data_IF_180885684333
#
_entry.id   IF_180885684333
#
_cell.length_a   1.000
_cell.length_b   1.000
_cell.length_c   1.000
_cell.angle_alpha   90.00
_cell.angle_beta   90.00
_cell.angle_gamma   90.00
#
_symmetry.space_group_name_H-M   'P 1'
#
loop_
_entity.id
_entity.type
_entity.pdbx_description
1 polymer ?
#
# COMPACT_ATOMS: atom_id res chain seq x y z
N UNK A 1 8.31 -9.21 -59.02
CA UNK A 1 8.99 -7.77 -58.31
C UNK A 1 8.05 -7.47 -57.30
N UNK A 2 8.08 -7.41 -56.45
CA UNK A 2 7.14 -7.26 -54.66
C UNK A 2 7.82 -6.20 -54.21
N UNK A 3 8.17 -5.03 -54.61
CA UNK A 3 8.94 -4.08 -53.01
C UNK A 3 8.13 -4.18 -52.26
N UNK A 4 8.81 -4.51 -51.17
CA UNK A 4 8.67 -4.69 -49.62
C UNK A 4 8.57 -3.15 -49.17
N UNK A 5 7.18 -2.25 -49.46
CA UNK A 5 7.22 -0.74 -48.77
C UNK A 5 6.73 -1.29 -47.91
N UNK A 6 7.89 -1.21 -46.68
CA UNK A 6 7.99 -0.39 -45.22
C UNK A 6 7.82 0.59 -45.56
N UNK A 7 6.82 1.32 -44.92
CA UNK A 7 6.51 3.09 -44.32
C UNK A 7 7.73 3.39 -43.09
N UNK A 8 8.56 4.51 -43.59
CA UNK A 8 9.51 4.55 -42.75
C UNK A 8 8.50 5.08 -42.06
N UNK A 9 9.57 4.77 -40.47
CA UNK A 9 9.22 4.96 -39.28
C UNK A 9 9.04 6.49 -38.91
N UNK A 10 8.43 7.19 -38.86
CA UNK A 10 8.75 8.95 -38.53
C UNK A 10 9.26 9.19 -37.67
N UNK A 11 10.42 8.68 -37.31
CA UNK A 11 11.38 8.82 -36.06
C UNK A 11 11.19 10.03 -35.68
N UNK A 12 10.92 11.55 -37.02
CA UNK A 12 10.80 12.85 -35.43
C UNK A 12 9.74 12.28 -35.28
N UNK A 13 8.32 12.16 -35.32
CA UNK A 13 7.32 12.08 -34.52
C UNK A 13 7.71 11.24 -33.15
N UNK A 14 8.07 10.14 -33.08
CA UNK A 14 8.69 9.24 -31.83
C UNK A 14 9.03 10.23 -30.93
N UNK A 15 10.49 11.41 -31.78
CA UNK A 15 10.77 11.59 -31.23
C UNK A 15 10.28 13.13 -30.41
N UNK A 16 9.12 12.98 -31.00
CA UNK A 16 8.47 14.46 -30.45
C UNK A 16 7.52 13.91 -29.51
N UNK A 17 7.34 13.09 -28.87
CA UNK A 17 6.16 12.54 -28.64
C UNK A 17 7.25 12.45 -26.74
N UNK A 18 8.60 11.28 -27.09
CA UNK A 18 9.68 11.14 -26.18
C UNK A 18 9.42 12.83 -25.42
N UNK A 19 9.71 14.06 -26.19
CA UNK A 19 10.02 15.19 -25.98
C UNK A 19 9.22 16.12 -24.91
N UNK A 20 7.93 15.71 -25.62
CA UNK A 20 6.25 16.19 -24.58
C UNK A 20 6.68 14.95 -23.40
N UNK A 21 6.57 14.10 -23.15
CA UNK A 21 6.62 13.15 -22.45
C UNK A 21 7.93 13.82 -21.45
N UNK A 22 9.04 13.81 -21.76
CA UNK A 22 10.17 14.54 -20.73
C UNK A 22 9.58 15.91 -20.32
N UNK A 23 9.15 16.67 -21.17
CA UNK A 23 8.67 18.05 -20.79
C UNK A 23 7.62 17.96 -19.64
N UNK A 24 6.78 17.24 -19.60
CA UNK A 24 5.48 16.57 -18.65
C UNK A 24 5.73 16.12 -17.43
N UNK A 25 6.94 15.34 -17.63
CA UNK A 25 7.70 15.18 -16.48
C UNK A 25 8.94 16.01 -15.36
N UNK A 26 8.84 16.90 -16.62
CA UNK A 26 9.55 18.17 -15.35
C UNK A 26 8.71 19.34 -15.08
N UNK A 27 7.46 19.33 -15.13
CA UNK A 27 6.54 19.88 -15.07
C UNK A 27 5.72 19.70 -13.93
N UNK A 28 5.62 18.13 -13.84
CA UNK A 28 4.97 17.06 -12.56
C UNK A 28 6.09 17.43 -11.38
N UNK A 29 7.27 17.31 -11.49
CA UNK A 29 8.29 17.37 -10.62
C UNK A 29 8.18 18.36 -9.55
N UNK A 30 8.50 19.94 -10.80
CA UNK A 30 7.94 20.67 -10.21
C UNK A 30 6.97 21.09 -9.35
N UNK A 31 5.26 20.69 -9.96
CA UNK A 31 4.38 20.65 -8.97
C UNK A 31 4.84 19.55 -7.46
N UNK A 32 4.80 18.62 -7.57
CA UNK A 32 5.52 17.52 -6.33
C UNK A 32 6.08 18.51 -5.76
N UNK A 33 7.25 19.40 -6.02
CA UNK A 33 8.10 20.01 -5.25
C UNK A 33 7.30 21.52 -4.47
N UNK A 34 6.41 22.06 -5.21
CA UNK A 34 5.76 22.86 -4.17
C UNK A 34 4.76 22.52 -3.13
N UNK A 35 4.02 20.95 -3.55
CA UNK A 35 3.58 20.58 -2.31
C UNK A 35 3.98 19.86 -1.57
N UNK A 36 5.64 19.84 -1.41
CA UNK A 36 5.96 19.66 -0.09
C UNK A 36 6.01 19.44 1.43
N UNK A 37 4.88 20.77 1.33
CA UNK A 37 4.48 21.09 2.74
C UNK A 37 3.24 20.36 3.02
N UNK A 38 2.66 19.89 1.76
CA UNK A 38 1.42 18.49 2.16
C UNK A 38 1.65 17.69 2.23
N UNK A 39 1.63 16.59 3.37
CA UNK A 39 2.04 15.40 3.78
C UNK A 39 0.34 14.53 2.96
N UNK A 40 1.06 14.28 1.85
CA UNK A 40 0.05 14.19 0.41
C UNK A 40 1.10 12.61 -0.03
N UNK A 41 0.15 11.58 -0.49
CA UNK A 41 0.83 10.52 -1.01
C UNK A 41 1.01 10.76 -2.03
N UNK A 42 2.48 10.79 -2.65
CA UNK A 42 2.91 10.91 -4.11
C UNK A 42 2.96 9.60 -4.76
N UNK A 43 1.97 9.53 -5.95
CA UNK A 43 1.86 8.30 -6.85
C UNK A 43 2.63 8.93 -7.77
N UNK A 44 3.55 7.88 -8.20
CA UNK A 44 4.30 7.65 -9.86
C UNK A 44 4.57 6.39 -10.44
N UNK A 45 4.06 7.08 -11.99
CA UNK A 45 4.20 5.61 -12.87
C UNK A 45 5.25 5.57 -14.03
N UNK A 46 6.21 4.51 -13.93
CA UNK A 46 6.93 4.79 -15.21
C UNK A 46 6.62 3.24 -16.26
N UNK A 47 6.09 3.82 -17.06
CA UNK A 47 5.75 2.54 -18.92
C UNK A 47 7.31 2.35 -18.95
N UNK A 48 6.87 1.04 -19.48
CA UNK A 48 8.38 0.42 -20.19
C UNK A 48 8.48 1.07 -21.51
N UNK A 49 7.40 1.85 -22.44
CA UNK A 49 7.21 2.10 -23.53
C UNK A 49 6.17 3.69 -23.22
N UNK A 50 6.93 4.37 -24.16
CA UNK A 50 6.37 6.00 -23.96
C UNK A 50 5.03 6.04 -24.91
N UNK A 51 5.10 5.41 -26.10
CA UNK A 51 4.19 4.99 -27.18
C UNK A 51 4.09 3.52 -27.60
N UNK A 52 3.34 3.36 -28.41
CA UNK A 52 3.32 1.83 -28.55
C UNK A 52 1.85 1.95 -30.17
N UNK A 53 3.05 0.74 -31.26
CA UNK A 53 2.14 1.08 -32.82
C UNK A 53 0.99 0.16 -32.48
N UNK A 54 -0.35 0.15 -32.99
CA UNK A 54 -1.63 -0.40 -32.71
C UNK A 54 -1.11 -1.74 -33.24
N UNK A 55 -0.47 -2.37 -33.61
CA UNK A 55 -0.92 -3.23 -35.02
C UNK A 55 -0.70 -5.07 -34.24
N UNK A 56 -0.16 -4.65 -32.92
CA UNK A 56 -0.20 -6.33 -32.70
C UNK A 56 -0.61 -6.34 -30.76
N UNK A 57 -1.86 -7.25 -30.21
CA UNK A 57 -1.98 -8.07 -29.03
C UNK A 57 -0.34 -7.44 -28.16
N UNK A 58 -0.28 -6.88 -27.42
CA UNK A 58 1.09 -6.27 -26.82
C UNK A 58 0.73 -6.32 -25.44
N UNK A 59 1.52 -6.63 -24.47
CA UNK A 59 1.27 -6.50 -23.01
C UNK A 59 2.57 -4.81 -22.68
N UNK A 60 1.98 -4.45 -21.80
CA UNK A 60 2.76 -3.13 -21.40
C UNK A 60 2.38 -3.41 -19.73
N UNK A 61 4.31 -3.06 -19.44
CA UNK A 61 4.39 -2.96 -18.41
C UNK A 61 4.53 -1.98 -17.39
N UNK A 62 3.68 -1.39 -16.80
CA UNK A 62 4.03 -0.35 -15.65
C UNK A 62 4.39 -0.53 -14.16
N UNK A 63 5.15 0.31 -14.00
CA UNK A 63 5.54 0.22 -12.31
C UNK A 63 4.97 1.36 -12.06
N UNK A 64 4.00 1.49 -10.80
CA UNK A 64 3.43 2.21 -10.03
C UNK A 64 4.05 2.50 -8.72
N UNK A 65 4.73 3.44 -8.35
CA UNK A 65 5.54 3.98 -6.87
C UNK A 65 4.30 4.46 -6.27
N UNK A 66 4.00 4.22 -5.17
CA UNK A 66 3.57 5.12 -3.93
C UNK A 66 4.33 5.15 -2.79
N UNK A 67 4.56 6.85 -2.41
CA UNK A 67 5.71 7.29 -1.94
C UNK A 67 4.66 8.34 -1.00
N UNK A 68 4.78 7.25 0.43
CA UNK A 68 4.40 8.10 1.80
C UNK A 68 5.11 9.24 2.17
N UNK A 69 4.52 10.17 2.48
CA UNK A 69 5.44 11.20 3.23
C UNK A 69 5.98 10.55 4.44
N UNK A 70 7.29 10.45 5.36
CA UNK A 70 7.22 10.23 6.70
C UNK A 70 6.94 11.85 6.79
N UNK A 71 5.99 11.02 7.98
CA UNK A 71 6.21 11.95 9.13
C UNK A 71 6.78 12.64 9.59
N UNK A 72 8.11 13.77 9.59
CA UNK A 72 9.16 13.95 10.26
C UNK A 72 8.52 15.31 10.58
N UNK A 73 8.20 15.44 11.86
CA UNK A 73 7.97 16.65 12.20
C UNK A 73 9.60 17.27 13.03
N UNK A 74 10.18 18.09 12.38
CA UNK A 74 11.27 18.57 13.38
C UNK A 74 10.75 19.23 14.80
N UNK A 75 11.06 18.78 15.99
CA UNK A 75 11.11 19.31 17.15
C UNK A 75 10.60 20.44 17.55
N UNK A 76 9.69 20.97 17.95
CA UNK A 76 10.12 21.18 19.99
C UNK A 76 8.80 21.91 20.60
N UNK A 77 7.82 21.22 19.72
CA UNK A 77 6.38 21.50 20.83
C UNK A 77 5.44 20.30 20.99
N UNK A 78 5.96 19.66 22.61
CA UNK A 78 5.04 19.07 23.08
C UNK A 78 3.36 19.48 23.04
N UNK A 79 2.85 18.61 22.05
CA UNK A 79 1.35 18.21 22.29
C UNK A 79 0.83 17.39 21.23
N UNK A 80 1.07 17.76 19.92
CA UNK A 80 0.74 17.02 19.00
C UNK A 80 1.63 15.68 18.85
N UNK A 81 1.18 14.49 19.64
CA UNK A 81 1.42 13.08 19.22
C UNK A 81 0.87 13.31 18.00
N UNK A 82 2.01 12.54 16.91
CA UNK A 82 1.66 12.34 15.67
C UNK A 82 0.85 11.02 16.19
N UNK A 83 -0.63 11.30 15.67
CA UNK A 83 -1.15 10.13 16.27
C UNK A 83 -1.61 9.17 15.50
N UNK A 84 -1.19 8.18 15.78
CA UNK A 84 -0.88 6.91 15.30
C UNK A 84 -2.37 6.74 14.97
N UNK A 85 -2.68 6.57 13.83
CA UNK A 85 -4.36 6.34 12.94
C UNK A 85 -4.85 4.98 14.20
N UNK A 86 -5.90 5.02 14.59
CA UNK A 86 -6.45 4.00 15.26
C UNK A 86 -6.91 2.91 14.12
N UNK A 87 -6.74 1.50 14.47
CA UNK A 87 -6.38 0.48 13.70
C UNK A 87 -7.31 -0.55 14.49
N UNK A 88 -7.99 -1.41 13.21
CA UNK A 88 -8.57 -2.50 13.20
C UNK A 88 -8.39 -3.63 13.96
N UNK A 89 -7.43 -4.55 14.52
CA UNK A 89 -7.60 -5.93 14.25
C UNK A 89 -8.43 -6.55 14.18
N UNK A 90 -8.66 -7.74 13.74
CA UNK A 90 -9.65 -8.84 13.41
C UNK A 90 -8.84 -10.45 13.34
N UNK A 91 -8.85 -10.90 14.55
CA UNK A 91 -7.43 -12.42 14.80
C UNK A 91 -8.53 -13.51 14.62
N UNK A 92 -8.46 -14.04 13.17
CA UNK A 92 -9.54 -15.21 13.42
C UNK A 92 -8.52 -16.82 13.17
N UNK A 93 -8.95 -17.22 14.57
CA UNK A 93 -7.73 -18.69 15.58
C UNK A 93 -8.27 -19.04 15.10
N UNK A 94 -7.88 -19.97 14.29
CA UNK A 94 -7.90 -21.58 14.71
C UNK A 94 -8.04 -22.58 15.79
N UNK A 95 -9.38 -23.30 15.96
CA UNK A 95 -8.97 -24.25 17.12
C UNK A 95 -8.79 -25.27 16.81
N UNK A 96 -8.91 -26.16 15.07
CA UNK A 96 -8.79 -27.84 15.17
C UNK A 96 -7.78 -28.12 16.34
N UNK A 97 -7.90 -29.98 15.64
CA UNK A 97 -6.97 -30.73 16.24
C UNK A 97 -5.51 -30.60 16.28
N UNK A 98 -5.43 -29.79 15.24
CA UNK A 98 -4.04 -29.98 14.34
C UNK A 98 -2.97 -28.51 15.22
N UNK A 99 -3.71 -27.50 15.83
CA UNK A 99 -3.17 -26.13 16.74
C UNK A 99 -3.27 -26.49 18.15
N UNK A 100 -3.59 -27.90 18.91
CA UNK A 100 -3.38 -28.33 19.54
C UNK A 100 -1.97 -28.85 20.45
N UNK A 101 -1.63 -28.62 21.93
CA UNK A 101 -0.84 -28.79 22.40
C UNK A 101 0.08 -27.10 22.34
N UNK A 102 1.45 -27.62 21.66
CA UNK A 102 2.40 -26.17 21.47
C UNK A 102 1.89 -24.99 20.75
N UNK A 103 1.08 -25.68 19.64
CA UNK A 103 0.73 -24.41 18.50
C UNK A 103 -0.11 -23.25 19.16
N UNK A 104 -0.99 -24.25 19.90
CA UNK A 104 -2.09 -22.93 20.79
C UNK A 104 -1.41 -22.11 21.84
N UNK A 105 -0.45 -23.07 22.87
CA UNK A 105 0.28 -22.29 23.98
C UNK A 105 0.67 -21.10 23.00
N UNK A 106 1.88 -21.02 21.96
CA UNK A 106 2.62 -20.32 20.98
C UNK A 106 1.75 -19.01 21.08
N UNK A 107 0.20 -19.68 20.07
CA UNK A 107 -0.63 -18.58 19.42
C UNK A 107 -1.21 -17.70 20.42
N UNK A 108 -1.77 -18.18 22.26
CA UNK A 108 -2.40 -17.23 23.22
C UNK A 108 -1.07 -16.56 23.59
N UNK A 109 0.21 -16.90 23.50
CA UNK A 109 1.32 -15.70 23.86
C UNK A 109 1.51 -14.93 23.10
N UNK A 110 1.65 -15.27 21.59
CA UNK A 110 1.09 -14.07 20.74
C UNK A 110 0.06 -13.04 20.49
N UNK A 111 -0.53 -13.53 20.89
CA UNK A 111 -2.20 -12.88 21.05
C UNK A 111 -2.17 -11.46 22.23
N UNK A 112 -1.45 -12.27 23.37
CA UNK A 112 -1.01 -11.17 24.96
C UNK A 112 -0.19 -10.51 23.97
N UNK A 113 0.81 -10.63 23.67
CA UNK A 113 1.85 -9.77 23.11
C UNK A 113 1.42 -8.78 22.30
N UNK A 114 0.33 -8.77 21.20
CA UNK A 114 -0.06 -8.17 20.14
C UNK A 114 -0.97 -6.99 20.86
N UNK A 115 -2.08 -7.53 22.06
CA UNK A 115 -2.56 -6.63 22.97
C UNK A 115 -1.64 -5.43 23.84
N UNK A 116 -0.10 -6.05 23.85
CA UNK A 116 0.13 -5.15 24.17
C UNK A 116 0.39 -4.33 23.84
N UNK A 117 0.76 -4.26 22.75
CA UNK A 117 1.38 -3.41 21.23
C UNK A 117 0.18 -2.63 20.71
N UNK A 118 -0.82 -2.25 21.18
CA UNK A 118 -1.81 -1.96 20.74
C UNK A 118 -2.39 -0.43 21.90
N UNK A 119 -2.64 0.76 20.81
CA UNK A 119 -2.88 1.76 21.75
C UNK A 119 -4.93 2.04 22.37
N UNK A 120 -4.74 2.29 23.04
CA UNK A 120 -6.16 2.54 23.43
C UNK A 120 -7.19 3.17 22.77
N UNK A 121 -6.78 3.79 21.45
CA UNK A 121 -7.61 4.26 20.18
C UNK A 121 -7.89 2.77 19.43
N UNK A 122 -7.04 1.73 19.20
CA UNK A 122 -7.07 0.42 18.50
C UNK A 122 -8.18 -0.12 19.08
N UNK A 123 -8.78 -1.09 18.06
CA UNK A 123 -10.08 -1.70 18.69
C UNK A 123 -9.65 -3.30 17.92
N UNK A 124 -9.80 -4.56 18.88
CA UNK A 124 -9.38 -5.85 18.40
C UNK A 124 -10.98 -6.61 18.47
N UNK A 125 -10.90 -7.53 17.73
CA UNK A 125 -11.74 -9.12 17.64
C UNK A 125 -11.24 -10.01 17.35
N UNK A 126 -11.43 -11.15 18.33
CA UNK A 126 -11.22 -12.26 18.29
C UNK A 126 -11.85 -13.51 17.94
N UNK A 127 -12.30 -14.16 16.34
CA UNK A 127 -13.07 -14.76 16.17
C UNK A 127 -12.52 -16.33 16.26
N UNK A 128 -13.00 -17.28 17.02
CA UNK A 128 -12.61 -18.41 16.96
C UNK A 128 -12.88 -19.75 16.13
N UNK A 129 -12.59 -20.54 14.88
CA UNK A 129 -13.04 -21.53 14.38
C UNK A 129 -12.68 -22.89 14.53
N UNK A 130 -13.44 -23.47 13.69
CA UNK A 130 -13.35 -25.13 13.98
C UNK A 130 -14.04 -25.45 12.74
N UNK A 131 -14.92 -26.01 12.08
CA UNK A 131 -15.94 -27.00 11.69
C UNK A 131 -16.63 -25.92 11.08
N UNK A 132 -17.13 -24.79 11.87
CA UNK A 132 -17.45 -23.41 11.87
C UNK A 132 -16.87 -22.59 12.36
N UNK A 133 -17.46 -21.79 12.32
CA UNK A 133 -16.53 -20.26 13.52
C UNK A 133 -18.16 -20.19 14.40
N UNK A 134 -17.26 -20.22 15.87
CA UNK A 134 -17.79 -21.13 16.77
C UNK A 134 -17.55 -19.09 17.86
N UNK A 135 -18.39 -18.32 18.68
CA UNK A 135 -17.96 -17.63 19.56
C UNK A 135 -17.15 -16.43 18.97
N UNK A 136 -17.97 -15.03 18.31
CA UNK A 136 -17.44 -14.00 18.76
C UNK A 136 -17.14 -13.94 20.45
N UNK A 137 -15.89 -14.49 20.65
CA UNK A 137 -15.77 -13.68 22.42
C UNK A 137 -15.55 -12.48 22.31
N UNK A 138 -15.41 -11.70 21.67
CA UNK A 138 -16.11 -10.00 21.54
C UNK A 138 -15.76 -9.58 20.31
N UNK A 139 -16.97 -8.88 20.31
CA UNK A 139 -17.48 -7.98 19.28
C UNK A 139 -15.85 -6.82 18.95
N UNK A 140 -15.79 -5.54 18.38
CA UNK A 140 -14.94 -4.98 17.96
C UNK A 140 -14.81 -3.93 19.17
N UNK A 141 -13.62 -4.40 20.08
CA UNK A 141 -13.48 -3.65 21.56
C UNK A 141 -12.44 -2.67 21.43
N UNK A 142 -12.62 -1.71 22.18
CA UNK A 142 -11.48 -0.53 21.81
C UNK A 142 -10.30 -1.03 23.32
N UNK A 143 -9.41 -0.82 23.44
CA UNK A 143 -8.01 -1.23 23.80
C UNK A 143 -8.13 -0.57 25.11
N UNK A 144 -8.55 0.88 25.30
CA UNK A 144 -8.91 1.36 26.67
C UNK A 144 -9.88 0.96 27.76
N UNK A 145 -10.25 -0.15 27.53
CA UNK A 145 -11.08 -0.59 28.64
C UNK A 145 -10.53 -2.41 29.41
N UNK A 146 -10.00 -1.95 30.44
CA UNK A 146 -9.26 -3.35 30.73
C UNK A 146 -8.06 -3.35 30.12
N UNK A 147 -7.22 -3.05 30.63
CA UNK A 147 -5.35 -3.77 30.48
C UNK A 147 -5.28 -4.61 31.77
#
# INVERSE_FOLDING_TARGET
VFASVEDPIDETAVRALSDSLASARQTATTAANAASNLSLITVSTTLEYGAQISQEESNIYGLVTLQVPSAIVPSESKSIALSRVPIDLVCVVDQSGSMSGMKMRLLKQTLVYIVEQLNDLDRLAIISFKTQAYNRSHGLKRMNQQK
#
